data_IF_513984490519
#
_entry.id   IF_513984490519
#
_cell.length_a   1.000
_cell.length_b   1.000
_cell.length_c   1.000
_cell.angle_alpha   90.00
_cell.angle_beta   90.00
_cell.angle_gamma   90.00
#
_symmetry.space_group_name_H-M   'P 1'
#
loop_
_entity.id
_entity.type
_entity.pdbx_description
1 polymer ?
#
# COMPACT_ATOMS: atom_id res chain seq x y z
N UNK A 1 3.57 -12.84 5.22
CA UNK A 1 1.95 -12.14 5.86
C UNK A 1 1.62 -13.31 6.78
N UNK A 2 1.01 -13.29 7.99
CA UNK A 2 0.75 -14.45 8.62
C UNK A 2 -0.75 -14.93 7.67
N UNK A 3 -0.93 -16.53 7.78
CA UNK A 3 -1.62 -17.07 6.11
C UNK A 3 -3.46 -16.72 7.26
N UNK A 4 -3.94 -16.02 6.07
CA UNK A 4 -5.12 -15.72 6.21
C UNK A 4 -5.21 -14.28 6.45
N UNK A 5 -4.54 -13.47 5.95
CA UNK A 5 -4.38 -12.08 5.91
C UNK A 5 -4.93 -11.70 4.91
N UNK A 6 -5.98 -10.36 5.20
CA UNK A 6 -6.75 -9.93 3.61
C UNK A 6 -6.82 -8.46 3.64
N UNK A 7 -6.55 -7.85 2.35
CA UNK A 7 -6.18 -6.26 2.33
C UNK A 7 -7.48 -6.20 1.97
N UNK A 8 -8.18 -5.23 2.91
CA UNK A 8 -9.55 -5.11 2.78
C UNK A 8 -10.26 -3.35 1.92
N UNK A 9 -10.85 -3.57 1.56
CA UNK A 9 -10.50 -1.77 0.55
C UNK A 9 -12.18 -1.20 0.94
N UNK A 10 -12.98 -1.94 1.09
CA UNK A 10 -14.47 -1.76 1.19
C UNK A 10 -14.94 -0.67 2.28
N UNK A 11 -14.11 0.26 3.36
CA UNK A 11 -14.21 1.02 3.74
C UNK A 11 -13.21 2.22 3.70
N UNK A 12 -12.10 2.26 2.30
CA UNK A 12 -11.26 3.19 1.87
C UNK A 12 -11.70 3.91 0.63
N UNK A 13 -10.98 4.65 0.31
CA UNK A 13 -11.29 5.45 -1.26
C UNK A 13 -10.80 4.29 -2.00
N UNK A 14 -10.14 3.01 -2.11
CA UNK A 14 -9.84 1.64 -2.63
C UNK A 14 -8.61 2.24 -3.93
N UNK A 15 -9.03 2.56 -4.92
CA UNK A 15 -8.16 2.90 -6.03
C UNK A 15 -7.85 4.62 -6.38
N UNK A 16 -6.90 4.98 -6.67
CA UNK A 16 -7.32 6.42 -6.74
C UNK A 16 -6.17 7.31 -7.43
N UNK A 17 -6.42 7.72 -8.85
CA UNK A 17 -5.38 8.72 -9.63
C UNK A 17 -5.38 9.71 -8.71
N UNK A 18 -4.44 10.46 -7.89
CA UNK A 18 -3.58 11.47 -7.47
C UNK A 18 -2.55 12.94 -8.54
N UNK A 19 -2.47 14.04 -8.13
CA UNK A 19 -1.65 14.84 -9.02
C UNK A 19 -0.03 14.71 -8.12
N UNK A 20 1.17 14.37 -8.91
CA UNK A 20 2.37 14.45 -8.32
C UNK A 20 3.09 15.69 -8.24
N UNK A 21 2.28 16.72 -9.11
CA UNK A 21 2.88 18.15 -8.80
C UNK A 21 1.42 18.72 -9.15
N UNK A 22 1.52 19.58 -7.28
CA UNK A 22 0.21 20.42 -7.01
C UNK A 22 0.63 21.44 -8.14
N UNK A 23 1.87 22.03 -8.53
CA UNK A 23 1.98 23.34 -9.07
C UNK A 23 1.98 23.37 -10.79
N UNK A 24 1.80 21.74 -10.96
CA UNK A 24 1.89 21.74 -12.45
C UNK A 24 1.03 22.90 -13.49
N UNK A 25 2.47 23.40 -14.17
CA UNK A 25 1.10 24.85 -15.23
C UNK A 25 1.52 24.50 -16.35
N UNK A 26 1.87 23.56 -16.59
CA UNK A 26 2.30 23.13 -18.22
C UNK A 26 0.87 23.00 -19.22
N UNK A 27 0.72 22.56 -20.44
CA UNK A 27 -0.28 21.99 -21.26
C UNK A 27 -0.17 20.86 -20.94
N UNK A 28 -2.27 20.58 -20.79
CA UNK A 28 -2.71 19.38 -20.37
C UNK A 28 -3.21 19.20 -19.25
N UNK A 29 -3.22 17.45 -19.23
CA UNK A 29 -2.69 17.13 -17.85
C UNK A 29 -1.93 16.54 -17.63
N UNK A 30 -1.59 17.34 -16.00
CA UNK A 30 -0.21 16.76 -15.53
C UNK A 30 -0.13 15.72 -15.41
N UNK A 31 1.41 15.35 -14.64
CA UNK A 31 1.44 14.01 -14.54
C UNK A 31 0.67 13.69 -13.17
N UNK A 32 0.85 12.24 -12.88
CA UNK A 32 -0.03 11.84 -11.68
C UNK A 32 -0.21 10.09 -11.51
N UNK A 33 -0.39 9.81 -10.37
CA UNK A 33 -0.03 8.65 -9.72
C UNK A 33 -1.01 7.75 -9.32
N UNK A 34 -1.29 6.56 -9.53
CA UNK A 34 -2.16 5.47 -8.97
C UNK A 34 -1.64 4.80 -7.48
N UNK A 35 -2.85 4.76 -6.63
CA UNK A 35 -2.93 5.16 -5.69
C UNK A 35 -3.48 3.89 -4.84
N UNK A 36 -3.17 2.58 -4.03
CA UNK A 36 -4.24 1.84 -3.75
C UNK A 36 -3.99 1.85 -2.17
N UNK A 37 -5.65 2.07 -1.61
CA UNK A 37 -5.35 2.09 0.18
C UNK A 37 -6.41 0.55 0.45
N UNK A 38 -5.82 -0.07 1.39
CA UNK A 38 -6.51 -1.37 1.95
C UNK A 38 -6.43 -1.43 3.83
N UNK A 39 -7.22 -1.58 4.38
CA UNK A 39 -7.10 -2.07 5.63
C UNK A 39 -6.41 -3.47 5.74
N UNK A 40 -5.24 -3.65 6.65
CA UNK A 40 -4.76 -5.21 6.69
C UNK A 40 -5.02 -5.96 7.84
N UNK A 41 -6.00 -6.70 7.49
CA UNK A 41 -7.22 -7.69 8.30
C UNK A 41 -5.73 -8.76 8.63
N UNK A 42 -5.51 -9.04 9.65
CA UNK A 42 -4.92 -10.60 10.27
C UNK A 42 -5.66 -11.47 10.54
N UNK A 43 -5.21 -12.95 10.39
CA UNK A 43 -6.69 -13.71 11.31
C UNK A 43 -5.95 -13.52 12.97
N UNK A 44 -7.59 -14.20 13.48
CA UNK A 44 -7.58 -14.08 15.03
C UNK A 44 -6.45 -13.67 15.92
N UNK A 45 -6.02 -12.99 16.99
CA UNK A 45 -4.97 -13.18 17.83
C UNK A 45 -3.98 -12.27 17.45
N UNK A 46 -3.56 -11.94 16.02
CA UNK A 46 -2.56 -11.11 15.39
C UNK A 46 -2.96 -9.80 15.66
N UNK A 47 -1.52 -9.32 16.28
CA UNK A 47 -1.96 -7.67 16.80
C UNK A 47 -1.75 -6.57 15.40
N UNK A 48 -2.03 -5.44 15.41
CA UNK A 48 -2.01 -4.74 14.23
C UNK A 48 -0.17 -3.83 13.85
N UNK A 49 0.27 -4.41 15.43
CA UNK A 49 2.03 -3.85 15.07
C UNK A 49 2.80 -5.16 14.77
N UNK A 50 2.01 -6.38 15.10
CA UNK A 50 2.82 -7.54 14.05
C UNK A 50 2.94 -7.53 13.07
N UNK A 51 1.18 -7.12 12.40
CA UNK A 51 1.29 -7.02 10.90
C UNK A 51 2.13 -5.61 10.53
N UNK A 52 2.66 -4.84 11.05
CA UNK A 52 3.06 -3.94 10.51
C UNK A 52 4.91 -4.29 10.36
N UNK A 53 5.17 -4.63 11.81
CA UNK A 53 6.26 -5.86 11.61
C UNK A 53 6.63 -6.70 10.50
N UNK A 54 5.59 -7.40 10.36
CA UNK A 54 5.65 -8.52 9.60
C UNK A 54 5.88 -7.89 8.21
N UNK A 55 5.42 -6.67 7.67
CA UNK A 55 5.71 -5.79 5.77
C UNK A 55 6.76 -5.42 5.71
N UNK A 56 7.74 -5.11 6.93
CA UNK A 56 8.65 -4.42 6.14
C UNK A 56 9.57 -5.66 6.44
N UNK A 57 9.35 -6.65 7.02
CA UNK A 57 10.39 -8.13 6.96
C UNK A 57 10.02 -8.06 6.06
N UNK A 58 9.37 -8.36 5.30
CA UNK A 58 9.01 -9.03 3.97
C UNK A 58 9.25 -8.12 2.94
N UNK A 59 9.16 -6.58 3.01
CA UNK A 59 9.56 -5.93 2.11
C UNK A 59 11.38 -5.85 1.95
N UNK A 60 12.22 -5.69 3.40
CA UNK A 60 13.66 -5.91 3.19
C UNK A 60 13.62 -7.35 2.85
N UNK A 61 12.93 -8.07 2.80
CA UNK A 61 13.65 -9.38 1.85
C UNK A 61 13.34 -9.22 0.77
N UNK A 62 13.07 -8.73 0.19
CA UNK A 62 12.99 -8.24 -1.32
C UNK A 62 14.16 -7.47 -1.82
N UNK A 63 15.02 -6.79 -0.91
CA UNK A 63 16.24 -6.07 -1.07
C UNK A 63 15.67 -4.62 -1.11
N UNK A 64 14.12 -4.67 -0.94
CA UNK A 64 14.05 -2.62 -0.71
C UNK A 64 14.52 -2.23 0.38
N UNK A 65 14.51 -0.97 0.09
CA UNK A 65 14.66 -0.31 1.75
C UNK A 65 13.77 0.33 2.14
N UNK A 66 13.69 0.07 3.44
CA UNK A 66 12.45 -0.06 4.75
C UNK A 66 12.70 0.54 6.06
N UNK A 67 12.68 2.14 6.38
CA UNK A 67 11.86 2.82 6.76
C UNK A 67 11.12 3.59 8.28
N UNK A 68 11.19 4.09 8.95
CA UNK A 68 10.33 4.16 9.85
C UNK A 68 10.38 6.03 9.23
N UNK A 69 8.93 6.63 9.29
CA UNK A 69 8.98 8.10 8.94
C UNK A 69 8.02 8.64 10.07
N UNK A 70 8.59 10.04 10.81
CA UNK A 70 7.75 10.62 11.15
C UNK A 70 6.58 11.37 10.75
N UNK A 71 6.13 11.74 11.69
CA UNK A 71 4.28 12.85 11.31
C UNK A 71 3.55 11.34 10.67
N UNK A 72 3.31 10.24 10.56
CA UNK A 72 2.61 9.57 11.09
C UNK A 72 2.54 8.52 12.20
N UNK A 73 1.55 7.97 12.50
CA UNK A 73 1.06 7.07 13.42
C UNK A 73 1.87 5.70 13.61
N UNK A 74 2.71 5.58 14.85
CA UNK A 74 3.52 4.62 14.61
C UNK A 74 2.78 3.01 15.52
N UNK A 75 3.73 1.79 15.49
CA UNK A 75 4.29 1.71 14.62
C UNK A 75 3.89 2.05 12.73
N UNK A 76 5.47 2.59 12.09
CA UNK A 76 4.90 2.82 10.42
C UNK A 76 6.26 2.29 9.91
N UNK A 77 5.90 1.78 8.35
CA UNK A 77 7.50 1.34 8.07
C UNK A 77 6.74 1.78 6.27
N UNK A 78 7.76 2.74 5.46
CA UNK A 78 7.80 2.88 3.82
C UNK A 78 9.17 2.12 3.41
N UNK A 79 8.40 1.95 2.31
CA UNK A 79 9.41 1.17 1.33
C UNK A 79 9.44 1.56 0.00
N UNK A 80 10.82 1.44 -0.13
CA UNK A 80 10.66 2.69 -1.93
C UNK A 80 11.59 1.55 -2.79
N UNK A 81 10.84 1.49 -3.78
CA UNK A 81 11.42 0.33 -5.36
C UNK A 81 12.32 0.64 -5.90
N UNK A 82 13.44 0.73 -6.04
CA UNK A 82 14.31 1.26 -6.95
C UNK A 82 13.24 1.88 -8.84
N UNK A 83 12.19 1.11 -9.02
CA UNK A 83 11.66 1.46 -10.54
C UNK A 83 10.64 2.80 -9.92
N UNK A 84 10.74 3.54 -8.46
CA UNK A 84 9.77 4.57 -8.13
C UNK A 84 8.42 4.28 -7.54
N UNK A 85 8.23 2.85 -7.56
CA UNK A 85 7.09 2.24 -6.27
C UNK A 85 7.32 2.73 -4.93
N UNK A 86 5.94 3.02 -4.28
CA UNK A 86 6.39 3.17 -3.05
C UNK A 86 5.61 2.66 -2.26
N UNK A 87 5.29 2.10 -1.21
CA UNK A 87 4.85 1.05 0.10
C UNK A 87 4.73 1.91 0.91
N UNK A 88 3.62 2.05 1.83
CA UNK A 88 3.62 2.51 3.26
C UNK A 88 2.49 1.59 3.91
N UNK A 89 2.95 0.95 5.46
CA UNK A 89 2.27 0.59 6.18
C UNK A 89 2.29 1.22 7.46
N UNK A 90 0.98 1.74 8.32
CA UNK A 90 1.05 2.65 9.51
C UNK A 90 0.49 2.10 10.07
N UNK A 91 0.08 1.67 11.67
CA UNK A 91 -0.82 1.92 12.15
C UNK A 91 -2.42 3.16 12.03
N UNK A 92 -3.13 2.46 12.69
CA UNK A 92 -4.40 3.38 12.97
C UNK A 92 -4.49 3.34 14.09
N UNK A 93 -5.67 4.71 14.13
CA UNK A 93 -5.63 4.97 16.01
C UNK A 93 -7.46 4.66 16.43
N UNK A 94 -7.92 4.05 17.11
CA UNK A 94 -7.27 3.38 18.20
C UNK A 94 -6.26 2.37 17.65
N UNK A 95 -4.66 1.90 18.43
CA UNK A 95 -4.28 1.30 17.98
C UNK A 95 -4.56 -0.10 17.86
N UNK A 96 -5.64 -0.82 18.05
CA UNK A 96 -6.38 -2.18 17.79
C UNK A 96 -6.95 -2.36 16.50
N UNK A 97 -6.84 -0.79 15.97
CA UNK A 97 -7.73 -0.98 14.67
C UNK A 97 -6.71 -1.59 13.46
N UNK A 98 -7.16 -2.01 12.51
CA UNK A 98 -6.64 -2.62 11.49
C UNK A 98 -5.32 -1.61 11.17
N UNK A 99 -4.07 -1.49 10.55
CA UNK A 99 -3.63 -0.76 9.99
C UNK A 99 -3.44 -0.40 8.64
N UNK A 100 -3.41 0.29 7.94
CA UNK A 100 -3.18 0.82 6.90
C UNK A 100 -2.28 0.67 5.87
N UNK A 101 -2.38 -0.28 4.43
CA UNK A 101 -1.47 -0.02 3.71
C UNK A 101 -1.75 0.83 2.20
N UNK A 102 -0.73 0.87 1.80
CA UNK A 102 -1.16 2.21 0.76
C UNK A 102 0.14 1.56 -0.16
N UNK A 103 -0.45 1.24 -1.81
CA UNK A 103 0.65 1.57 -2.37
C UNK A 103 0.82 1.81 -3.57
N UNK A 104 2.05 2.63 -3.71
CA UNK A 104 1.50 3.76 -5.03
C UNK A 104 2.72 3.50 -6.18
N UNK A 105 2.30 4.25 -7.59
CA UNK A 105 3.05 3.71 -8.73
C UNK A 105 3.78 5.10 -9.27
N UNK A 106 4.94 4.93 -9.57
CA UNK A 106 5.50 6.07 -10.37
C UNK A 106 4.59 7.09 -11.22
N UNK A 107 5.29 8.91 -11.10
CA UNK A 107 4.01 9.33 -11.94
C UNK A 107 4.58 8.98 -13.01
N UNK A 108 3.00 9.18 -13.84
CA UNK A 108 2.96 8.71 -15.45
C UNK A 108 2.44 9.68 -15.90
N UNK A 109 2.25 10.29 -17.34
CA UNK A 109 1.64 11.03 -18.19
C UNK A 109 0.34 11.20 -17.59
N UNK A 110 -0.65 12.77 -17.20
CA UNK A 110 -1.80 12.31 -17.42
C UNK A 110 -2.50 12.25 -18.21
N UNK A 111 -2.16 11.92 -19.35
CA UNK A 111 -3.10 11.69 -20.63
C UNK A 111 -3.06 10.03 -20.64
N UNK A 112 -2.45 9.34 -19.33
CA UNK A 112 -2.68 7.93 -19.61
C UNK A 112 -3.96 7.39 -18.65
N UNK A 113 -4.52 8.36 -17.85
CA UNK A 113 -4.90 8.66 -16.17
C UNK A 113 -6.34 7.78 -16.89
N UNK A 114 -6.79 6.41 -16.04
CA UNK A 114 -8.00 6.13 -16.48
C UNK A 114 -8.67 6.07 -14.85
N UNK A 115 -9.67 6.74 -14.59
CA UNK A 115 -10.41 6.75 -14.15
C UNK A 115 -11.82 5.97 -13.54
N UNK A 116 -12.27 5.17 -12.80
CA UNK A 116 -13.39 4.57 -13.02
C UNK A 116 -12.99 3.19 -12.77
N UNK A 117 -11.69 2.82 -12.82
CA UNK A 117 -11.19 1.27 -13.39
C UNK A 117 -11.67 0.58 -12.05
N UNK A 118 -12.13 -0.88 -12.26
CA UNK A 118 -12.83 -1.61 -10.97
C UNK A 118 -11.67 -1.75 -10.48
N UNK A 119 -11.82 -1.70 -8.70
CA UNK A 119 -10.47 -1.89 -7.81
C UNK A 119 -11.37 -3.05 -7.13
N UNK A 120 -10.55 -4.31 -6.90
CA UNK A 120 -11.51 -5.33 -5.62
C UNK A 120 -11.84 -4.99 -4.39
N UNK A 121 -13.26 -5.20 -3.86
CA UNK A 121 -12.56 -4.90 -2.26
C UNK A 121 -12.13 -5.31 -1.43
N UNK A 122 -11.73 -6.86 -1.86
CA UNK A 122 -10.96 -7.82 -0.69
C UNK A 122 -10.13 -8.36 -1.53
N UNK A 123 -8.66 -8.63 -1.26
CA UNK A 123 -7.58 -9.03 -1.87
C UNK A 123 -7.46 -10.17 -0.84
N UNK A 124 -7.44 -11.66 -1.13
CA UNK A 124 -7.22 -12.49 -0.10
C UNK A 124 -5.36 -13.00 -0.35
N UNK A 125 -4.78 -13.58 0.46
CA UNK A 125 -4.11 -13.74 0.29
C UNK A 125 -4.08 -15.04 -0.31
N UNK A 126 -3.42 -15.73 -1.43
CA UNK A 126 -3.07 -16.83 -2.47
C UNK A 126 -2.29 -17.84 -1.35
N UNK A 127 -2.95 -18.85 -1.84
CA UNK A 127 -1.75 -20.13 -1.01
C UNK A 127 -0.23 -20.30 -1.86
N UNK A 128 0.67 -20.51 -0.98
CA UNK A 128 2.11 -20.39 -1.63
C UNK A 128 1.90 -21.45 -2.90
N UNK A 129 2.21 -20.61 -4.10
CA UNK A 129 2.12 -21.44 -5.29
C UNK A 129 3.03 -22.81 -4.54
N UNK A 130 3.33 -24.02 -4.96
CA UNK A 130 4.00 -24.85 -4.99
C UNK A 130 5.16 -25.05 -6.09
N UNK A 131 6.41 -24.74 -6.09
CA UNK A 131 7.37 -24.94 -7.22
C UNK A 131 7.46 -26.26 -7.92
N UNK A 132 6.73 -26.08 -9.33
CA UNK A 132 7.09 -27.67 -9.92
C UNK A 132 8.31 -28.19 -9.95
N UNK A 133 8.00 -29.36 -9.30
CA UNK A 133 9.48 -30.50 -9.25
C UNK A 133 9.70 -30.69 -10.80
#
# INVERSE_FOLDING_TARGET
>A
MPPGTVLDLSDTIGGSNLGCDDNYTGPGPGPTEFSLFANVIGPAGVKPAELIARAGELWRSWGITVMERDGFEKPNQFGYFPDGYRIQIKAAYPPEYPPTIVATSPCFPGALRQDGLPVPKVIRQSPPTQPLR
#
